data_IF_073417922535
#
_entry.id   IF_073417922535
#
_cell.length_a   1.000
_cell.length_b   1.000
_cell.length_c   1.000
_cell.angle_alpha   90.00
_cell.angle_beta   90.00
_cell.angle_gamma   90.00
#
_symmetry.space_group_name_H-M   'P 1'
#
loop_
_entity.id
_entity.type
_entity.pdbx_description
1 polymer ?
#
# COMPACT_ATOMS: atom_id res chain seq x y z
N UNK A 1 17.45 2.83 26.57
CA UNK A 1 17.07 2.20 27.68
C UNK A 1 17.12 0.88 27.72
N UNK A 2 16.58 0.23 26.57
CA UNK A 2 16.13 -1.01 27.08
C UNK A 2 17.64 -1.85 25.94
N UNK A 3 17.91 -1.52 25.24
CA UNK A 3 18.96 -2.09 24.79
C UNK A 3 20.24 -1.91 26.15
N UNK A 4 20.01 -0.54 26.62
CA UNK A 4 21.23 -0.86 27.70
C UNK A 4 21.17 -2.07 28.80
N UNK A 5 19.57 -1.71 29.10
CA UNK A 5 19.57 -2.95 30.39
C UNK A 5 19.41 -4.52 29.27
N UNK A 6 19.18 -4.87 28.36
CA UNK A 6 19.39 -6.01 28.22
C UNK A 6 21.29 -6.62 27.87
N UNK A 7 22.19 -5.36 27.79
CA UNK A 7 23.13 -5.41 27.77
C UNK A 7 23.90 -5.73 28.95
N UNK A 8 23.74 -5.30 30.26
CA UNK A 8 23.71 -5.11 31.68
C UNK A 8 23.21 -6.73 31.99
N UNK A 9 22.36 -7.24 31.70
CA UNK A 9 21.60 -8.27 31.89
C UNK A 9 22.51 -9.63 30.96
N UNK A 10 22.75 -9.33 29.68
CA UNK A 10 23.73 -10.03 28.84
C UNK A 10 25.28 -10.33 30.01
N UNK A 11 25.98 -9.32 29.99
CA UNK A 11 27.04 -9.13 30.62
C UNK A 11 27.00 -9.97 32.27
N UNK A 12 26.26 -9.79 32.59
CA UNK A 12 25.53 -10.43 33.86
C UNK A 12 25.84 -11.82 33.58
N UNK A 13 25.10 -12.40 32.75
CA UNK A 13 25.10 -13.95 32.48
C UNK A 13 26.23 -14.47 31.83
N UNK A 14 27.43 -13.41 31.74
CA UNK A 14 28.51 -13.67 30.83
C UNK A 14 28.40 -14.28 29.07
N UNK A 15 27.36 -13.38 28.65
CA UNK A 15 27.00 -13.85 27.38
C UNK A 15 27.65 -12.67 26.36
N UNK A 16 28.35 -12.58 25.70
CA UNK A 16 28.67 -12.76 24.29
C UNK A 16 27.56 -11.35 23.41
N UNK A 17 26.84 -10.45 23.74
CA UNK A 17 26.11 -10.24 23.26
C UNK A 17 26.22 -8.79 21.83
N UNK A 18 26.22 -8.76 20.85
CA UNK A 18 26.41 -7.47 20.02
C UNK A 18 25.39 -6.59 19.93
N UNK A 19 25.60 -5.51 20.03
CA UNK A 19 24.80 -4.25 20.53
C UNK A 19 23.45 -4.14 19.23
N UNK A 20 24.02 -4.75 17.81
CA UNK A 20 22.76 -4.94 16.63
C UNK A 20 22.30 -5.63 17.32
N UNK A 21 22.50 -7.05 17.53
CA UNK A 21 21.33 -8.21 17.85
C UNK A 21 20.56 -7.53 19.38
N UNK A 22 20.80 -6.43 19.95
CA UNK A 22 20.15 -6.44 20.94
C UNK A 22 19.50 -5.21 20.98
N UNK A 23 19.41 -4.24 19.70
CA UNK A 23 19.09 -3.45 19.31
C UNK A 23 17.52 -4.43 18.32
N UNK A 24 18.13 -5.19 18.00
CA UNK A 24 16.76 -6.05 16.72
C UNK A 24 15.76 -6.33 18.43
N UNK A 25 16.44 -7.00 18.87
CA UNK A 25 15.85 -7.72 20.23
C UNK A 25 14.64 -7.08 21.13
N UNK A 26 14.84 -5.71 20.72
CA UNK A 26 14.49 -4.46 22.02
C UNK A 26 13.70 -3.89 20.36
N UNK A 27 13.36 -3.96 19.66
CA UNK A 27 12.44 -3.60 18.61
C UNK A 27 11.47 -4.65 18.20
N UNK A 28 11.80 -5.92 18.16
CA UNK A 28 10.86 -6.88 17.84
C UNK A 28 9.92 -7.12 19.08
N UNK A 29 10.59 -6.63 20.36
CA UNK A 29 9.50 -6.55 21.63
C UNK A 29 8.82 -5.45 22.09
N UNK A 30 8.56 -4.35 21.11
CA UNK A 30 7.49 -3.32 20.88
C UNK A 30 8.30 -2.55 22.40
N UNK A 31 9.08 -2.64 22.53
CA UNK A 31 9.51 -1.41 24.05
C UNK A 31 9.18 -2.73 25.44
N UNK A 32 8.41 -3.60 25.08
CA UNK A 32 7.96 -4.50 26.39
C UNK A 32 8.87 -5.65 27.04
N UNK A 33 9.69 -4.99 28.19
CA UNK A 33 11.12 -5.32 28.94
C UNK A 33 10.86 -6.97 29.29
N UNK A 34 9.94 -7.45 29.50
CA UNK A 34 9.83 -9.12 29.61
C UNK A 34 10.11 -9.82 28.36
N UNK A 35 8.99 -9.61 27.32
CA UNK A 35 9.16 -9.77 26.25
C UNK A 35 10.70 -10.03 25.52
N UNK A 36 11.66 -8.80 25.74
CA UNK A 36 12.73 -8.71 25.61
C UNK A 36 13.47 -9.56 25.92
N UNK A 37 13.65 -9.83 27.56
CA UNK A 37 14.10 -10.75 28.17
C UNK A 37 13.63 -12.64 27.78
N UNK A 38 12.65 -12.48 27.30
CA UNK A 38 12.10 -13.52 26.73
C UNK A 38 12.56 -13.80 25.74
N UNK A 39 12.68 -13.08 24.57
CA UNK A 39 13.61 -13.38 23.37
C UNK A 39 14.97 -13.57 23.94
N UNK A 40 15.89 -12.83 24.83
CA UNK A 40 16.73 -12.57 24.93
C UNK A 40 17.50 -14.06 25.46
N UNK A 41 16.75 -14.51 26.24
CA UNK A 41 16.79 -15.92 27.40
C UNK A 41 16.85 -16.96 26.12
N UNK A 42 15.91 -17.15 25.19
CA UNK A 42 15.63 -18.00 24.06
C UNK A 42 16.38 -17.99 23.44
N UNK A 43 17.42 -16.72 22.87
CA UNK A 43 18.43 -16.99 21.78
C UNK A 43 19.52 -17.08 22.24
N UNK A 44 19.83 -16.69 23.70
CA UNK A 44 21.55 -17.05 24.66
C UNK A 44 21.20 -18.77 24.99
N UNK A 45 19.88 -19.58 24.89
CA UNK A 45 19.91 -20.94 25.19
C UNK A 45 20.26 -21.82 23.87
N UNK A 46 20.09 -20.77 22.42
CA UNK A 46 20.26 -21.86 21.15
C UNK A 46 21.84 -21.46 21.00
N UNK A 47 22.57 -20.40 20.73
CA UNK A 47 23.39 -19.81 20.68
C UNK A 47 24.43 -19.95 21.52
N UNK A 48 24.74 -21.24 23.08
CA UNK A 48 25.35 -20.85 24.10
C UNK A 48 26.41 -19.58 24.47
N UNK A 49 24.88 -19.09 24.38
CA UNK A 49 25.56 -17.21 25.11
C UNK A 49 26.47 -16.41 24.08
N UNK A 50 26.46 -16.83 23.00
CA UNK A 50 27.11 -15.98 21.80
C UNK A 50 25.44 -14.97 20.99
N UNK A 51 25.57 -13.83 20.93
CA UNK A 51 24.23 -13.07 20.34
C UNK A 51 25.13 -12.02 19.43
N UNK A 52 25.29 -12.94 17.91
CA UNK A 52 25.45 -12.15 16.57
C UNK A 52 23.94 -11.62 16.10
N UNK A 53 24.36 -10.37 15.23
CA UNK A 53 22.89 -10.08 14.67
C UNK A 53 22.36 -10.96 13.59
N UNK A 54 23.11 -11.87 13.05
CA UNK A 54 22.40 -13.07 11.82
C UNK A 54 22.07 -13.82 12.62
N UNK A 55 22.46 -14.99 13.68
CA UNK A 55 22.20 -15.63 14.53
C UNK A 55 20.44 -14.74 15.52
N UNK A 56 20.42 -14.00 16.14
CA UNK A 56 19.41 -13.03 16.38
C UNK A 56 18.12 -12.90 15.18
N UNK A 57 18.28 -12.54 14.03
CA UNK A 57 17.58 -12.25 12.84
C UNK A 57 16.87 -13.30 12.40
N UNK A 58 17.72 -14.82 12.31
CA UNK A 58 17.25 -15.90 12.48
C UNK A 58 15.88 -16.84 13.81
N UNK A 59 16.65 -16.82 14.44
CA UNK A 59 15.91 -17.37 15.68
C UNK A 59 14.88 -16.09 16.05
N UNK A 60 14.38 -15.22 15.54
CA UNK A 60 13.71 -14.08 15.65
C UNK A 60 12.92 -14.28 14.14
N UNK A 61 12.96 -15.33 13.08
CA UNK A 61 11.81 -14.56 12.10
C UNK A 61 11.53 -13.95 11.12
N UNK A 62 12.96 -12.77 11.25
CA UNK A 62 13.60 -11.36 10.91
C UNK A 62 14.40 -11.86 9.71
N UNK A 63 13.81 -11.20 8.22
CA UNK A 63 14.29 -10.60 7.17
C UNK A 63 15.42 -9.38 7.56
N UNK A 64 17.21 -9.68 6.70
CA UNK A 64 17.95 -8.61 7.01
C UNK A 64 17.82 -7.38 6.30
N UNK A 65 17.98 -6.44 6.70
CA UNK A 65 18.20 -4.92 5.73
C UNK A 65 17.95 -5.15 3.92
N UNK A 66 19.34 -5.80 4.06
CA UNK A 66 19.76 -6.28 2.86
C UNK A 66 19.14 -6.79 1.75
N UNK A 67 18.26 -7.57 2.19
CA UNK A 67 17.09 -8.22 1.25
C UNK A 67 15.79 -6.86 0.73
N UNK A 68 15.60 -5.95 1.83
CA UNK A 68 14.82 -4.98 1.66
C UNK A 68 15.35 -3.75 0.75
N UNK A 69 16.79 -3.83 0.67
CA UNK A 69 17.80 -3.21 -0.17
C UNK A 69 17.00 -3.44 -1.53
N UNK A 70 17.56 -5.11 -1.59
CA UNK A 70 17.82 -5.54 -2.70
C UNK A 70 15.98 -5.52 -3.37
N UNK A 71 15.48 -6.05 -2.73
CA UNK A 71 13.89 -5.79 -3.18
C UNK A 71 13.45 -4.41 -3.98
N UNK A 72 13.88 -3.39 -3.23
CA UNK A 72 13.22 -2.22 -3.17
C UNK A 72 13.96 -1.74 -4.62
N UNK A 73 15.68 -2.21 -4.92
CA UNK A 73 16.48 -1.87 -6.49
C UNK A 73 15.34 -2.62 -7.65
N UNK A 74 14.80 -3.52 -7.31
CA UNK A 74 14.26 -4.37 -8.34
C UNK A 74 13.07 -3.80 -8.94
N UNK A 75 11.91 -2.88 -7.53
CA UNK A 75 11.17 -2.48 -7.28
C UNK A 75 10.70 -1.40 -8.55
N UNK A 76 11.98 -0.90 -8.11
CA UNK A 76 12.29 0.29 -8.73
C UNK A 76 12.76 0.33 -10.26
N UNK A 77 13.63 -0.48 -10.29
CA UNK A 77 13.93 -0.90 -12.06
C UNK A 77 12.73 -2.17 -12.68
N UNK A 78 11.74 -1.88 -12.09
CA UNK A 78 10.91 -2.66 -12.66
C UNK A 78 10.54 -4.37 -12.94
N UNK A 79 11.69 -4.57 -12.53
CA UNK A 79 12.44 -5.87 -12.74
C UNK A 79 11.35 -6.89 -11.52
N UNK A 80 9.93 -7.42 -12.63
CA UNK A 80 9.24 -8.54 -11.88
C UNK A 80 10.14 -9.99 -11.88
N UNK A 81 10.70 -10.71 -12.79
CA UNK A 81 11.43 -11.84 -12.73
C UNK A 81 12.49 -11.80 -11.62
N UNK A 82 13.36 -10.98 -11.57
CA UNK A 82 13.92 -10.93 -10.55
C UNK A 82 13.33 -10.45 -8.91
N UNK A 83 12.22 -9.54 -8.77
CA UNK A 83 11.58 -9.77 -7.78
C UNK A 83 11.16 -10.99 -7.35
N UNK A 84 10.28 -12.09 -7.82
CA UNK A 84 9.62 -13.04 -7.65
C UNK A 84 10.81 -13.93 -7.56
N UNK A 85 12.21 -14.02 -8.06
CA UNK A 85 13.44 -15.21 -7.90
C UNK A 85 13.72 -14.95 -6.33
N UNK A 86 13.77 -13.24 -6.41
CA UNK A 86 14.51 -12.65 -5.05
C UNK A 86 13.02 -13.40 -3.83
N UNK A 87 12.19 -13.52 -4.05
CA UNK A 87 10.61 -14.19 -2.67
C UNK A 87 10.89 -15.50 -3.40
N UNK A 88 11.35 -16.10 -3.82
CA UNK A 88 11.46 -17.42 -3.92
C UNK A 88 12.60 -17.93 -2.69
N UNK A 89 13.53 -17.42 -3.25
CA UNK A 89 15.45 -17.28 -2.19
C UNK A 89 14.69 -17.22 -1.00
N UNK A 90 13.48 -16.34 -0.60
CA UNK A 90 13.36 -16.42 0.51
C UNK A 90 12.18 -17.04 1.79
N UNK A 91 11.40 -17.87 0.43
CA UNK A 91 10.37 -18.65 1.01
C UNK A 91 11.52 -19.85 1.21
N UNK A 92 11.88 -20.15 0.47
CA UNK A 92 13.11 -21.43 0.38
C UNK A 92 13.76 -21.70 1.85
N UNK A 93 13.37 -20.58 2.36
CA UNK A 93 15.17 -20.13 3.67
C UNK A 93 13.30 -20.62 4.84
N UNK A 94 12.52 -20.44 4.34
CA UNK A 94 11.34 -20.85 5.32
C UNK A 94 10.57 -19.67 6.04
N UNK A 95 10.66 -18.51 5.33
CA UNK A 95 10.21 -17.04 6.06
C UNK A 95 8.79 -17.28 5.19
N UNK A 96 7.64 -16.75 5.98
CA UNK A 96 6.58 -16.26 5.81
C UNK A 96 6.15 -15.11 4.75
N UNK A 97 4.96 -15.73 4.06
CA UNK A 97 5.12 -14.09 3.23
C UNK A 97 4.42 -12.76 4.12
N UNK A 98 3.63 -12.73 5.69
CA UNK A 98 3.25 -11.72 6.06
C UNK A 98 4.35 -11.24 6.67
N UNK A 99 5.42 -12.01 7.08
CA UNK A 99 6.91 -11.57 7.50
C UNK A 99 7.79 -10.64 6.59
N UNK A 100 7.51 -11.13 5.39
CA UNK A 100 8.18 -10.20 4.13
C UNK A 100 6.85 -8.49 3.93
N UNK A 101 6.00 -9.20 3.99
CA UNK A 101 4.88 -7.57 3.65
C UNK A 101 5.48 -7.11 5.26
N UNK A 102 5.56 -7.22 6.29
CA UNK A 102 5.14 -6.64 6.85
C UNK A 102 6.71 -5.87 7.30
N UNK A 103 7.99 -6.60 7.31
CA UNK A 103 9.40 -5.60 6.83
C UNK A 103 9.22 -4.75 5.99
N UNK A 104 8.67 -5.40 4.88
CA UNK A 104 8.85 -4.53 3.87
C UNK A 104 7.83 -3.07 4.03
N UNK A 105 6.94 -3.60 4.39
CA UNK A 105 5.93 -2.31 4.98
C UNK A 105 7.34 -0.96 5.77
N UNK A 106 7.54 -1.75 7.03
CA UNK A 106 8.62 -1.58 8.17
C UNK A 106 9.90 -0.55 7.09
N UNK A 107 10.26 -1.38 6.21
CA UNK A 107 11.46 -0.87 5.09
C UNK A 107 10.78 0.70 4.32
N UNK A 108 10.21 0.32 3.55
CA UNK A 108 9.17 1.66 2.95
C UNK A 108 8.85 2.74 4.40
N UNK A 109 8.65 2.57 4.96
CA UNK A 109 8.54 3.54 6.33
C UNK A 109 9.78 4.45 6.56
N UNK A 110 10.52 3.40 6.97
CA UNK A 110 12.20 4.42 6.98
C UNK A 110 12.71 4.65 6.14
N UNK A 111 12.35 4.26 4.48
CA UNK A 111 12.61 5.32 3.33
C UNK A 111 12.25 6.18 3.40
N UNK A 112 10.80 6.57 3.75
CA UNK A 112 9.78 7.79 3.59
C UNK A 112 10.15 8.72 4.86
N UNK A 113 11.03 8.47 6.04
CA UNK A 113 11.62 8.64 7.14
C UNK A 113 12.87 9.60 6.64
N UNK A 114 13.73 9.15 6.40
CA UNK A 114 14.72 9.08 5.45
C UNK A 114 14.97 10.70 4.40
N UNK A 115 13.44 10.66 4.22
CA UNK A 115 13.45 11.85 2.92
C UNK A 115 13.67 13.24 3.56
N UNK A 116 13.18 13.34 5.02
CA UNK A 116 12.69 14.64 5.58
C UNK A 116 13.45 14.54 6.70
N UNK A 117 15.18 14.99 6.64
CA UNK A 117 16.10 15.70 7.72
C UNK A 117 15.95 15.41 8.93
N UNK A 118 14.13 15.95 9.32
CA UNK A 118 13.68 16.54 10.88
C UNK A 118 13.03 15.29 11.02
N UNK A 119 12.44 14.00 10.12
CA UNK A 119 12.09 13.13 10.51
C UNK A 119 13.14 11.78 10.73
N UNK A 120 14.36 12.18 10.57
CA UNK A 120 15.70 11.56 10.34
C UNK A 120 15.73 10.88 11.89
N UNK A 121 15.48 11.59 12.63
CA UNK A 121 15.39 11.02 14.35
C UNK A 121 14.55 10.07 14.99
N UNK A 122 13.20 9.60 14.22
CA UNK A 122 12.57 8.28 13.84
C UNK A 122 12.72 7.17 13.26
N UNK A 123 14.45 7.44 12.70
CA UNK A 123 14.64 6.04 12.23
C UNK A 123 15.22 5.50 12.75
N UNK A 124 14.61 4.36 13.73
CA UNK A 124 15.02 3.15 14.43
C UNK A 124 15.62 1.78 13.63
N UNK A 125 16.57 1.73 13.42
CA UNK A 125 17.49 1.06 12.66
C UNK A 125 19.24 0.82 12.95
N UNK A 126 19.34 0.37 13.22
CA UNK A 126 21.47 0.07 13.46
C UNK A 126 21.87 0.85 12.61
N UNK A 127 23.01 1.41 13.45
CA UNK A 127 23.74 2.94 13.04
C UNK A 127 24.52 2.81 11.66
N UNK A 128 24.79 1.35 11.47
CA UNK A 128 25.37 1.48 10.03
C UNK A 128 24.61 0.83 8.76
N UNK A 129 22.99 0.87 8.89
CA UNK A 129 22.34 0.98 8.05
C UNK A 129 22.04 2.20 7.43
N UNK A 130 22.11 3.18 8.45
CA UNK A 130 21.20 4.65 8.11
C UNK A 130 22.17 5.19 6.88
N UNK A 131 23.50 4.62 6.53
CA UNK A 131 24.14 5.64 5.27
C UNK A 131 23.05 5.02 4.00
N UNK A 132 23.42 3.82 4.25
CA UNK A 132 22.70 2.81 2.84
C UNK A 132 20.63 3.51 2.91
N UNK A 133 20.09 3.44 4.02
CA UNK A 133 18.85 3.64 3.89
C UNK A 133 18.84 5.17 3.19
N UNK A 134 19.95 6.57 3.82
CA UNK A 134 20.01 7.57 3.39
C UNK A 134 19.52 7.96 1.49
N UNK A 135 20.84 6.98 1.03
CA UNK A 135 21.15 6.16 -0.28
C UNK A 135 20.06 5.59 -1.12
N UNK A 136 19.37 4.77 -0.55
CA UNK A 136 18.06 4.24 -1.18
C UNK A 136 16.70 5.24 -1.24
N UNK A 137 16.90 6.07 -0.27
CA UNK A 137 15.88 7.15 -0.05
C UNK A 137 15.92 8.10 -0.88
N UNK A 138 16.97 8.69 -1.49
CA UNK A 138 17.20 9.31 -2.50
C UNK A 138 16.60 8.88 -3.77
N UNK A 139 16.66 7.91 -4.37
CA UNK A 139 16.88 6.91 -5.25
C UNK A 139 14.78 6.65 -5.36
N UNK A 140 14.21 6.25 -4.48
CA UNK A 140 12.76 5.84 -4.36
C UNK A 140 12.09 7.47 -4.53
N UNK A 141 11.23 7.82 -5.65
CA UNK A 141 10.11 8.55 -5.67
C UNK A 141 9.62 8.83 -4.12
N UNK A 142 9.21 9.48 -3.61
CA UNK A 142 8.23 9.92 -2.10
C UNK A 142 6.60 9.43 -3.05
N UNK A 143 6.03 9.90 -4.11
CA UNK A 143 5.17 9.13 -4.28
C UNK A 143 4.79 7.69 -4.61
N UNK A 144 5.91 6.97 -4.97
CA UNK A 144 5.93 5.18 -5.05
C UNK A 144 6.06 5.28 -3.71
N UNK A 145 7.30 5.68 -2.73
CA UNK A 145 6.99 5.12 -1.62
C UNK A 145 5.77 5.30 -0.52
N UNK A 146 5.18 6.42 -0.60
CA UNK A 146 3.48 6.80 -0.61
C UNK A 146 3.16 5.46 -1.15
N UNK A 147 3.01 5.24 -2.04
CA UNK A 147 1.39 4.23 -2.83
C UNK A 147 2.36 3.06 -2.31
N UNK A 148 3.30 2.59 -2.53
CA UNK A 148 3.77 1.07 -1.90
C UNK A 148 3.27 1.03 -0.14
N UNK A 149 3.55 1.91 0.57
CA UNK A 149 3.22 1.88 1.80
C UNK A 149 1.57 1.46 1.89
N UNK A 150 0.93 1.88 1.22
CA UNK A 150 -0.56 1.76 0.99
C UNK A 150 -1.00 0.50 0.48
N UNK A 151 -0.26 -0.20 -0.09
CA UNK A 151 -0.34 -1.74 -1.24
C UNK A 151 -0.10 -2.55 -0.19
N UNK A 152 1.02 -2.21 0.25
CA UNK A 152 1.38 -3.28 1.14
C UNK A 152 0.89 -3.27 2.36
N UNK A 153 -0.30 -2.44 3.13
CA UNK A 153 -1.02 -2.45 4.40
C UNK A 153 -2.29 -2.97 3.74
N UNK A 154 -2.88 -2.52 2.04
CA UNK A 154 -3.90 -3.41 2.12
C UNK A 154 -3.64 -4.69 1.56
N UNK A 155 -2.55 -5.27 1.55
CA UNK A 155 -1.76 -6.47 1.08
C UNK A 155 -1.77 -7.43 2.55
N UNK A 156 -1.30 -6.93 3.64
CA UNK A 156 -1.28 -6.95 4.70
C UNK A 156 -2.85 -7.84 5.27
N UNK A 157 -3.47 -6.70 5.34
CA UNK A 157 -5.09 -7.11 5.74
C UNK A 157 -5.46 -7.52 4.97
N UNK A 158 -5.41 -7.68 3.74
CA UNK A 158 -5.81 -9.25 3.07
C UNK A 158 -5.00 -10.56 3.01
N UNK A 159 -3.63 -10.66 3.38
CA UNK A 159 -3.05 -11.57 3.43
C UNK A 159 -3.66 -13.36 4.29
N UNK A 160 -4.58 -12.18 5.72
CA UNK A 160 -4.79 -13.29 6.44
C UNK A 160 -6.08 -14.14 5.89
N UNK A 161 -6.77 -13.51 5.11
CA UNK A 161 -8.28 -14.09 3.95
C UNK A 161 -7.76 -14.51 2.86
N UNK A 162 -6.16 -14.46 2.21
CA UNK A 162 -6.15 -15.14 0.70
C UNK A 162 -5.93 -16.60 1.12
N UNK A 163 -6.44 -17.03 0.32
CA UNK A 163 -6.77 -19.13 -0.13
C UNK A 163 -5.76 -19.12 -0.32
N UNK A 164 -5.00 -18.30 -1.18
CA UNK A 164 -3.20 -18.95 -1.69
C UNK A 164 -2.13 -17.50 -0.92
N UNK A 165 -2.12 -17.98 0.11
CA UNK A 165 -0.93 -17.10 0.84
C UNK A 165 0.13 -16.78 -0.37
N UNK A 166 0.85 -17.31 -1.16
CA UNK A 166 2.23 -17.07 -1.70
C UNK A 166 1.70 -16.48 -2.98
N UNK A 167 0.39 -16.51 -3.88
CA UNK A 167 0.50 -15.77 -5.52
C UNK A 167 -0.24 -14.41 -4.78
N UNK A 168 -0.77 -14.28 -3.36
CA UNK A 168 -0.84 -13.63 -2.84
C UNK A 168 0.25 -12.39 -2.77
N UNK A 169 0.97 -12.40 -2.43
CA UNK A 169 2.67 -11.55 -1.98
C UNK A 169 3.01 -12.10 -3.39
N UNK A 170 3.03 -12.97 -4.61
CA UNK A 170 3.61 -12.06 -5.53
C UNK A 170 2.74 -11.65 -6.26
N UNK A 171 1.20 -11.17 -6.43
CA UNK A 171 0.66 -10.45 -6.72
C UNK A 171 0.96 -8.93 -6.08
N UNK A 172 1.07 -8.92 -4.79
CA UNK A 172 1.35 -7.73 -4.27
C UNK A 172 2.64 -7.22 -4.76
N UNK A 173 3.97 -7.52 -4.93
CA UNK A 173 5.22 -7.46 -5.41
C UNK A 173 5.07 -6.91 -7.23
N UNK A 174 4.39 -7.67 -8.01
CA UNK A 174 3.89 -7.08 -9.21
C UNK A 174 3.07 -6.11 -9.41
N UNK A 175 2.09 -5.95 -8.35
CA UNK A 175 1.55 -4.23 -8.33
C UNK A 175 2.47 -3.16 -8.14
N UNK A 176 3.51 -3.98 -6.99
CA UNK A 176 4.45 -2.73 -6.84
C UNK A 176 5.62 -2.19 -7.55
N UNK A 177 5.87 -2.92 -8.34
CA UNK A 177 6.95 -3.00 -9.84
C UNK A 177 6.12 -2.30 -10.47
N UNK A 178 4.98 -1.89 -10.98
CA UNK A 178 4.07 -1.61 -11.87
C UNK A 178 3.75 0.15 -11.02
N UNK A 179 4.20 0.03 -10.49
CA UNK A 179 3.40 1.23 -9.67
C UNK A 179 4.08 2.66 -10.08
N UNK A 180 5.31 2.89 -10.77
CA UNK A 180 5.97 3.97 -11.41
C UNK A 180 5.11 4.73 -12.56
N UNK A 181 4.85 3.23 -12.95
CA UNK A 181 3.86 3.40 -14.31
C UNK A 181 3.06 4.30 -14.35
N UNK A 182 1.91 3.78 -13.33
CA UNK A 182 0.32 4.01 -12.96
C UNK A 182 1.18 5.68 -12.39
N UNK A 183 1.74 5.95 -11.44
CA UNK A 183 2.21 7.55 -11.19
C UNK A 183 2.43 8.48 -12.37
N UNK A 184 2.91 8.01 -13.01
CA UNK A 184 3.56 8.54 -14.01
C UNK A 184 2.78 9.21 -15.37
N UNK A 185 1.79 8.17 -16.00
CA UNK A 185 0.78 7.98 -16.43
C UNK A 185 -0.14 9.53 -16.02
N UNK A 186 -0.65 9.66 -14.66
CA UNK A 186 -0.99 10.30 -14.62
C UNK A 186 -0.97 12.05 -14.31
N UNK A 187 0.40 11.81 -14.19
CA UNK A 187 0.69 13.28 -14.71
C UNK A 187 0.86 13.34 -15.99
N UNK A 188 1.27 12.33 -16.84
CA UNK A 188 1.63 12.91 -18.54
C UNK A 188 -0.33 13.29 -18.56
N UNK A 189 -1.32 12.03 -18.52
CA UNK A 189 -2.75 12.87 -18.80
C UNK A 189 -3.35 14.13 -18.35
N UNK A 190 -2.62 14.38 -17.60
CA UNK A 190 -2.86 15.89 -16.78
C UNK A 190 -2.18 16.75 -17.41
N UNK A 191 -0.98 16.42 -18.61
CA UNK A 191 -0.87 18.13 -18.87
C UNK A 191 -0.96 17.82 -20.93
N UNK A 192 -2.06 16.46 -21.25
CA UNK A 192 -2.61 16.27 -22.46
C UNK A 192 -3.37 15.30 -22.54
N UNK A 193 -4.62 16.08 -21.96
CA UNK A 193 -5.84 15.23 -21.80
C UNK A 193 -7.35 16.91 -21.95
N UNK A 194 -7.12 17.44 -22.72
CA UNK A 194 -8.05 18.16 -23.88
C UNK A 194 -7.88 16.86 -24.78
N UNK A 195 -9.25 16.52 -24.93
CA UNK A 195 -9.74 15.12 -25.90
C UNK A 195 -9.17 13.72 -25.37
N UNK A 196 -9.91 12.96 -26.11
CA UNK A 196 -9.88 11.52 -26.36
C UNK A 196 -9.75 10.68 -24.68
N UNK A 197 -11.38 10.63 -24.37
CA UNK A 197 -11.63 9.23 -23.86
C UNK A 197 -11.93 8.56 -24.58
N UNK A 198 -11.66 7.28 -24.47
CA UNK A 198 -12.01 6.04 -24.63
C UNK A 198 -10.87 4.74 -24.93
N UNK A 199 -11.34 3.58 -24.61
CA UNK A 199 -10.53 2.37 -24.69
C UNK A 199 -10.23 2.18 -22.85
N UNK A 200 -10.76 1.74 -21.81
CA UNK A 200 -10.67 0.83 -20.89
C UNK A 200 -11.79 0.42 -20.65
N UNK A 201 -12.18 -0.51 -20.93
CA UNK A 201 -13.46 -1.69 -21.16
C UNK A 201 -12.81 -2.49 -21.76
N UNK A 202 -12.11 -3.46 -21.35
CA UNK A 202 -11.94 -5.03 -21.85
C UNK A 202 -10.69 -5.91 -21.03
N UNK A 203 -11.07 -5.82 -19.83
CA UNK A 203 -10.48 -7.38 -19.36
C UNK A 203 -11.52 -7.80 -18.12
N UNK A 204 -12.72 -8.51 -18.75
CA UNK A 204 -13.63 -9.72 -17.79
C UNK A 204 -14.48 -10.14 -18.85
N UNK A 205 -13.36 -11.85 -19.26
CA UNK A 205 -14.17 -12.20 -20.44
C UNK A 205 -13.62 -13.46 -20.83
N UNK A 206 -12.86 -14.07 -19.90
CA UNK A 206 -12.21 -14.84 -19.97
C UNK A 206 -11.96 -16.28 -18.97
N UNK A 207 -13.83 -16.63 -18.43
CA UNK A 207 -14.01 -17.50 -17.44
C UNK A 207 -15.34 -17.97 -17.40
N UNK A 208 -15.02 -18.90 -19.43
CA UNK A 208 -16.38 -20.23 -19.18
C UNK A 208 -15.94 -20.61 -20.59
N UNK A 209 -14.97 -21.80 -20.42
CA UNK A 209 -15.23 -22.69 -21.03
C UNK A 209 -14.69 -24.61 -20.68
N UNK A 210 -15.37 -25.48 -20.36
CA UNK A 210 -15.01 -26.75 -19.75
C UNK A 210 -14.08 -27.23 -20.70
N UNK A 211 -13.47 -28.26 -19.92
CA UNK A 211 -12.54 -28.86 -21.34
C UNK A 211 -13.63 -30.09 -21.50
N UNK A 212 -14.01 -30.16 -22.71
CA UNK A 212 -14.61 -31.78 -23.59
C UNK A 212 -13.75 -33.01 -23.72
N UNK A 213 -14.09 -34.32 -22.92
CA UNK A 213 -12.81 -35.50 -23.14
C UNK A 213 -12.90 -36.16 -24.38
N UNK A 214 -11.68 -35.93 -24.97
CA UNK A 214 -12.14 -36.63 -26.48
C UNK A 214 -10.63 -37.67 -26.51
N UNK A 215 -10.49 -39.00 -26.53
CA UNK A 215 -10.20 -39.99 -27.36
C UNK A 215 -8.61 -40.20 -27.77
N UNK A 216 -7.70 -41.02 -27.29
CA UNK A 216 -6.60 -40.68 -27.29
C UNK A 216 -5.60 -40.83 -28.97
N UNK A 217 -5.23 -40.68 -29.66
CA UNK A 217 -4.39 -40.33 -31.03
C UNK A 217 -3.39 -40.70 -30.53
N UNK A 218 -2.69 -42.53 -31.41
CA UNK A 218 -1.84 -43.14 -31.44
C UNK A 218 -0.17 -42.71 -31.60
N UNK A 219 1.15 -42.62 -30.95
CA UNK A 219 1.54 -42.33 -31.42
C UNK A 219 3.12 -43.39 -32.50
N UNK A 220 3.65 -42.96 -33.72
CA UNK A 220 4.39 -43.03 -34.55
C UNK A 220 5.81 -43.67 -33.73
N UNK A 221 6.46 -44.26 -33.67
CA UNK A 221 7.44 -44.84 -33.30
C UNK A 221 8.63 -43.97 -33.22
N UNK A 222 9.42 -43.75 -32.15
CA UNK A 222 10.34 -43.50 -31.98
C UNK A 222 11.92 -44.27 -32.74
N UNK A 223 12.94 -43.75 -33.49
CA UNK A 223 14.05 -44.33 -33.61
C UNK A 223 15.05 -43.93 -32.88
N UNK A 224 15.64 -44.94 -32.32
CA UNK A 224 16.63 -44.83 -31.56
C UNK A 224 17.91 -44.94 -32.39
N UNK A 225 19.22 -43.73 -31.78
CA UNK A 225 20.75 -44.15 -32.14
C UNK A 225 21.87 -44.16 -31.09
N UNK A 226 22.13 -45.20 -30.86
CA UNK A 226 23.30 -45.34 -30.74
C UNK A 226 24.48 -46.28 -31.72
N UNK A 227 25.59 -46.13 -30.95
CA UNK A 227 26.34 -44.58 -30.76
C UNK A 227 28.01 -44.96 -31.15
N UNK A 228 28.54 -44.01 -31.74
CA UNK A 228 30.42 -43.85 -31.65
C UNK A 228 30.75 -42.18 -31.60
N UNK A 229 31.93 -42.13 -31.50
CA UNK A 229 32.98 -42.72 -30.06
C UNK A 229 34.00 -41.26 -29.50
N UNK A 230 34.49 -41.56 -28.40
CA UNK A 230 35.05 -40.96 -27.73
C UNK A 230 36.53 -40.67 -28.02
N UNK A 231 37.69 -39.71 -27.56
CA UNK A 231 38.96 -39.88 -27.74
C UNK A 231 39.70 -38.36 -28.26
N UNK A 232 40.37 -38.01 -27.64
CA UNK A 232 40.49 -37.72 -26.14
C UNK A 232 41.88 -36.10 -26.29
N UNK A 233 41.49 -35.06 -24.90
CA UNK A 233 42.06 -33.90 -24.74
C UNK A 233 43.91 -34.28 -25.42
N UNK A 234 44.24 -32.89 -25.57
CA UNK A 234 45.10 -32.15 -25.92
C UNK A 234 45.11 -30.58 -25.58
N UNK A 235 46.02 -30.28 -24.59
CA UNK A 235 46.23 -28.65 -24.17
C UNK A 235 47.78 -28.32 -24.55
N UNK A 236 47.41 -27.51 -25.53
CA UNK A 236 48.68 -26.89 -26.11
C UNK A 236 48.44 -25.28 -26.39
N UNK A 237 48.87 -24.60 -25.31
CA UNK A 237 49.81 -23.23 -25.10
C UNK A 237 50.17 -22.64 -26.43
N UNK A 238 49.57 -21.34 -26.28
CA UNK A 238 49.73 -20.46 -27.42
C UNK A 238 50.58 -19.50 -26.88
N UNK A 239 51.28 -18.96 -27.63
CA UNK A 239 52.88 -18.03 -27.14
C UNK A 239 52.50 -16.44 -27.88
N UNK A 240 53.50 -15.19 -27.28
CA UNK A 240 53.31 -13.88 -27.33
C UNK A 240 53.92 -13.81 -28.86
N UNK A 241 53.66 -12.32 -29.14
CA UNK A 241 54.74 -11.81 -29.52
C UNK A 241 54.53 -10.20 -29.15
N UNK A 242 55.85 -9.38 -28.37
CA UNK A 242 55.74 -8.21 -28.08
C UNK A 242 55.69 -7.42 -29.75
N UNK A 243 55.85 -6.20 -29.75
CA UNK A 243 56.58 -4.92 -28.87
C UNK A 243 55.50 -3.54 -29.44
N UNK A 244 55.70 -2.67 -28.97
CA UNK A 244 56.92 -1.66 -28.16
C UNK A 244 56.58 -0.72 -27.52
N UNK A 245 57.35 -0.13 -26.33
CA UNK A 245 57.78 1.33 -25.50
C UNK A 245 57.29 2.57 -26.01
N UNK A 246 57.38 3.33 -24.91
CA UNK A 246 57.00 4.92 -24.86
C UNK A 246 56.08 5.57 -24.95
N UNK A 247 56.63 6.72 -24.07
CA UNK A 247 55.77 7.83 -23.43
C UNK A 247 54.93 8.82 -23.57
N UNK A 248 53.86 9.47 -22.95
CA UNK A 248 54.05 11.07 -22.86
C UNK A 248 53.84 11.24 -21.62
N UNK A 249 54.90 12.66 -21.14
CA UNK A 249 54.64 13.32 -19.91
C UNK A 249 54.58 14.67 -20.38
N UNK A 250 53.45 15.53 -19.37
CA UNK A 250 52.78 15.94 -18.81
C UNK A 250 52.14 17.27 -19.25
N UNK A 251 50.49 17.55 -19.37
CA UNK A 251 50.26 19.57 -19.88
C UNK A 251 50.24 19.63 -18.12
N UNK A 252 50.44 21.18 -17.87
CA UNK A 252 50.13 21.68 -16.70
C UNK A 252 48.77 22.37 -16.92
N UNK A 253 47.89 22.99 -15.82
CA UNK A 253 46.87 23.51 -15.58
C UNK A 253 46.51 24.71 -16.58
N UNK A 254 45.00 25.14 -16.98
CA UNK A 254 44.68 26.16 -17.18
C UNK A 254 43.10 26.87 -16.49
N UNK A 255 42.67 27.62 -16.50
CA UNK A 255 41.80 27.89 -15.02
C UNK A 255 40.40 27.94 -15.60
N UNK A 256 39.16 27.75 -14.41
CA UNK A 256 38.16 27.73 -14.50
C UNK A 256 37.89 28.89 -13.17
N UNK A 257 37.29 29.91 -13.62
CA UNK A 257 36.91 31.38 -13.43
C UNK A 257 35.64 30.84 -11.94
N UNK A 258 35.64 31.08 -10.80
CA UNK A 258 34.70 31.23 -10.35
C UNK A 258 33.75 32.48 -10.18
N UNK A 259 32.20 31.86 -9.82
CA UNK A 259 31.05 32.71 -10.54
C UNK A 259 29.94 32.20 -9.38
N UNK A 260 29.75 32.24 -8.15
CA UNK A 260 28.76 31.89 -7.09
C UNK A 260 27.62 32.74 -8.06
N UNK A 261 26.40 31.92 -8.41
CA UNK A 261 24.95 32.71 -8.89
C UNK A 261 24.41 32.90 -7.61
N UNK A 262 24.82 34.46 -7.41
CA UNK A 262 23.51 34.89 -6.50
C UNK A 262 22.16 34.85 -7.10
N UNK A 263 20.92 34.91 -6.70
CA UNK A 263 20.21 35.61 -7.00
C UNK A 263 20.03 36.76 -7.28
N UNK A 264 19.33 37.51 -8.66
CA UNK A 264 19.70 38.71 -8.66
C UNK A 264 18.21 39.16 -8.17
N UNK A 265 18.30 40.41 -7.30
CA UNK A 265 16.96 40.82 -6.45
C UNK A 265 16.06 41.36 -6.97
N UNK A 266 16.23 41.82 -8.53
CA UNK A 266 14.83 41.91 -9.62
C UNK A 266 13.62 40.93 -9.84
N UNK A 267 14.50 39.69 -9.21
CA UNK A 267 13.24 38.29 -9.40
C UNK A 267 12.46 38.25 -8.56
N UNK A 268 12.89 39.00 -7.42
CA UNK A 268 12.18 38.58 -6.00
C UNK A 268 11.56 40.13 -6.28
N UNK A 269 11.98 41.16 -6.39
CA UNK A 269 10.73 42.72 -6.82
C UNK A 269 10.16 42.38 -7.63
N UNK A 270 10.01 41.61 -8.80
CA UNK A 270 9.05 41.47 -9.58
C UNK A 270 7.88 40.16 -8.86
N UNK A 271 8.18 39.22 -8.20
CA UNK A 271 7.47 38.59 -7.60
C UNK A 271 6.47 39.51 -6.51
N UNK A 272 7.12 39.78 -5.53
CA UNK A 272 6.64 40.78 -4.63
C UNK A 272 5.64 41.95 -5.49
N UNK A 273 6.25 42.48 -6.21
CA UNK A 273 5.10 43.58 -7.24
C UNK A 273 3.67 42.62 -8.24
N UNK A 274 3.92 41.17 -7.94
CA UNK A 274 3.02 40.43 -8.83
C UNK A 274 2.35 40.12 -7.58
N UNK A 275 2.54 40.12 -6.24
CA UNK A 275 1.82 39.65 -4.67
C UNK A 275 1.03 40.39 -4.29
N UNK A 276 1.82 41.79 -4.69
CA UNK A 276 0.95 43.07 -4.43
C UNK A 276 0.09 43.62 -5.53
N UNK A 277 -0.14 43.46 -6.73
CA UNK A 277 -1.05 43.30 -7.76
C UNK A 277 -2.12 42.15 -7.38
N UNK A 278 -1.90 41.57 -6.99
CA UNK A 278 -2.96 40.16 -6.47
C UNK A 278 -3.86 40.56 -4.73
N UNK A 279 -3.51 41.56 -4.34
CA UNK A 279 -3.66 42.11 -3.24
C UNK A 279 -5.08 43.14 -3.22
N UNK A 280 -4.96 43.97 -4.02
CA UNK A 280 -5.34 45.21 -4.87
C UNK A 280 -6.37 45.02 -5.67
N UNK A 281 -7.42 43.84 -5.49
CA UNK A 281 -9.03 43.56 -6.04
C UNK A 281 -9.80 44.23 -5.45
N UNK A 282 -10.93 45.05 -5.79
CA UNK A 282 -12.08 45.46 -4.81
C UNK A 282 -12.93 44.09 -4.18
N UNK A 283 -13.30 44.17 -3.45
CA UNK A 283 -14.57 43.56 -2.36
C UNK A 283 -15.97 44.04 -3.35
N UNK A 284 -16.03 42.80 -4.70
CA UNK A 284 -17.28 42.87 -5.30
C UNK A 284 -18.40 42.27 -4.43
N UNK A 285 -19.45 42.44 -4.20
CA UNK A 285 -20.50 41.57 -3.15
C UNK A 285 -20.51 40.34 -3.57
N UNK A 286 -19.62 39.34 -2.49
CA UNK A 286 -20.02 37.96 -2.21
C UNK A 286 -21.74 37.41 -2.26
N UNK A 287 -22.44 36.68 -3.44
CA UNK A 287 -23.00 35.79 -3.26
C UNK A 287 -23.12 34.88 -2.41
N UNK A 288 -24.39 34.92 -1.27
CA UNK A 288 -23.77 33.94 -0.55
C UNK A 288 -25.20 32.78 -0.73
N UNK A 289 -24.44 31.61 -1.13
CA UNK A 289 -25.50 30.52 -1.54
C UNK A 289 -26.51 30.21 -0.13
N UNK A 290 -28.13 30.99 -0.77
CA UNK A 290 -28.88 30.08 -0.11
C UNK A 290 -28.86 28.52 0.84
N UNK A 291 -29.58 28.26 1.39
CA UNK A 291 -29.47 26.69 1.86
C UNK A 291 -30.49 25.61 0.90
N UNK A 292 -31.89 26.86 0.77
CA UNK A 292 -32.61 26.18 -0.17
C UNK A 292 -32.17 26.26 -1.80
N UNK A 293 -31.52 26.90 -2.26
CA UNK A 293 -30.45 27.35 -3.32
C UNK A 293 -29.69 25.52 -3.06
N UNK A 294 -28.82 25.42 -2.22
CA UNK A 294 -28.29 24.20 -2.28
C UNK A 294 -29.34 23.02 -2.45
N UNK A 295 -29.99 23.31 -2.02
CA UNK A 295 -31.28 21.77 -2.16
C UNK A 295 -32.10 21.76 -3.35
N UNK A 296 -32.33 23.08 -3.82
CA UNK A 296 -32.86 22.84 -5.11
C UNK A 296 -31.85 22.41 -6.41
N UNK A 297 -30.96 22.45 -6.45
CA UNK A 297 -29.48 22.37 -7.00
C UNK A 297 -29.18 21.05 -7.28
N UNK A 298 -28.94 20.33 -5.35
CA UNK A 298 -28.83 18.73 -5.01
C UNK A 298 -29.60 17.88 -6.25
N UNK A 299 -31.40 18.79 -6.15
CA UNK A 299 -32.14 18.12 -6.73
C UNK A 299 -32.37 17.94 -8.39
N UNK A 300 -31.78 19.10 -8.60
CA UNK A 300 -31.67 19.38 -10.26
C UNK A 300 -30.66 17.82 -10.84
N UNK A 301 -29.40 17.77 -9.40
CA UNK A 301 -28.45 16.77 -9.60
C UNK A 301 -28.47 15.64 -9.72
N UNK A 302 -29.50 14.92 -8.55
CA UNK A 302 -29.94 13.45 -8.56
C UNK A 302 -31.09 13.54 -10.08
N UNK A 303 -32.29 14.63 -10.48
CA UNK A 303 -32.59 14.33 -11.96
C UNK A 303 -31.26 13.67 -13.36
N UNK A 304 -30.64 14.78 -13.01
CA UNK A 304 -29.04 14.69 -13.65
C UNK A 304 -29.03 13.44 -13.95
N UNK A 305 -28.26 12.65 -12.69
CA UNK A 305 -27.91 11.43 -12.79
C UNK A 305 -28.79 9.99 -13.11
N UNK A 306 -30.16 10.34 -12.86
CA UNK A 306 -31.12 9.67 -13.52
C UNK A 306 -31.12 9.54 -14.87
N UNK A 307 -30.88 10.90 -15.56
CA UNK A 307 -30.76 10.91 -17.28
C UNK A 307 -29.41 9.93 -17.55
N UNK A 308 -29.06 10.38 -16.69
CA UNK A 308 -27.30 10.00 -17.73
C UNK A 308 -26.81 8.55 -16.97
N UNK A 309 -28.85 7.55 -16.83
CA UNK A 309 -28.55 6.04 -16.76
C UNK A 309 -27.65 5.52 -14.90
N UNK A 310 -27.31 6.57 -14.24
CA UNK A 310 -26.67 6.18 -13.46
C UNK A 310 -27.90 5.78 -12.15
N UNK A 311 -28.35 5.06 -12.30
CA UNK A 311 -29.47 4.47 -11.39
C UNK A 311 -29.38 4.30 -10.03
N UNK A 312 -27.89 3.51 -9.87
CA UNK A 312 -27.19 3.05 -8.54
C UNK A 312 -27.35 4.52 -7.57
N UNK A 313 -26.52 4.81 -8.62
CA UNK A 313 -26.25 6.62 -7.66
C UNK A 313 -27.18 7.75 -7.51
N UNK A 314 -28.25 7.48 -8.30
CA UNK A 314 -29.09 8.32 -7.98
C UNK A 314 -30.05 7.93 -6.33
N UNK A 315 -30.16 6.26 -6.51
CA UNK A 315 -30.71 5.54 -5.64
C UNK A 315 -29.92 6.20 -4.06
N UNK A 316 -28.69 6.32 -4.54
CA UNK A 316 -27.87 6.66 -3.02
C UNK A 316 -27.92 7.62 -2.72
N UNK A 317 -28.24 8.88 -3.98
CA UNK A 317 -28.36 10.37 -3.44
C UNK A 317 -29.46 10.73 -2.80
N UNK A 318 -30.55 9.52 -2.96
CA UNK A 318 -31.70 9.94 -2.79
C UNK A 318 -31.89 9.92 -1.37
N UNK A 319 -30.91 9.19 -0.28
CA UNK A 319 -31.15 8.92 1.10
C UNK A 319 -30.13 9.71 1.48
N UNK A 320 -29.43 10.97 0.94
CA UNK A 320 -28.53 12.11 1.15
C UNK A 320 -29.02 13.57 1.35
N UNK A 321 -29.36 14.38 2.03
CA UNK A 321 -29.39 15.78 2.22
C UNK A 321 -28.10 16.27 1.89
N UNK A 322 -28.10 17.83 1.45
CA UNK A 322 -27.33 18.57 1.22
C UNK A 322 -27.55 19.78 2.38
N UNK A 323 -26.91 20.61 2.72
CA UNK A 323 -26.40 21.64 3.71
C UNK A 323 -25.32 22.75 3.17
N UNK A 324 -25.93 23.90 3.86
CA UNK A 324 -24.91 25.14 3.30
C UNK A 324 -24.23 24.89 4.87
N UNK A 325 -22.88 24.68 5.20
CA UNK A 325 -21.66 24.74 5.93
C UNK A 325 -20.79 25.99 6.30
N UNK A 326 -21.18 26.71 5.63
CA UNK A 326 -19.89 27.55 5.76
C UNK A 326 -20.59 28.82 4.07
N UNK A 327 -20.17 30.37 3.82
CA UNK A 327 -20.57 30.90 2.90
C UNK A 327 -19.99 30.34 1.49
N UNK A 328 -19.12 29.75 1.06
CA UNK A 328 -18.44 28.84 0.12
C UNK A 328 -18.58 27.31 0.21
N UNK A 329 -19.25 26.57 1.24
CA UNK A 329 -19.27 25.18 1.75
C UNK A 329 -20.34 24.60 1.89
N UNK A 330 -20.34 23.65 1.17
CA UNK A 330 -21.61 22.73 0.97
C UNK A 330 -21.23 21.14 1.71
N UNK A 331 -22.26 20.84 2.16
CA UNK A 331 -22.11 19.53 3.25
C UNK A 331 -23.07 18.55 3.15
N UNK A 332 -22.48 17.38 2.53
CA UNK A 332 -22.80 16.07 1.88
C UNK A 332 -23.41 15.20 3.10
N UNK A 333 -24.94 15.50 3.60
CA UNK A 333 -24.99 14.38 4.76
C UNK A 333 -25.69 13.38 4.67
N UNK A 334 -24.78 11.81 5.70
CA UNK A 334 -25.42 10.68 4.54
C UNK A 334 -25.46 9.90 6.15
N UNK A 335 -26.41 9.01 5.97
CA UNK A 335 -27.31 7.81 7.10
C UNK A 335 -25.97 6.96 7.48
N UNK A 336 -25.37 6.29 6.14
CA UNK A 336 -24.21 4.99 6.00
C UNK A 336 -23.27 5.57 5.45
N UNK A 337 -22.21 4.51 6.24
CA UNK A 337 -20.76 4.43 5.38
C UNK A 337 -20.61 4.78 4.38
N UNK A 338 -21.23 3.45 3.52
CA UNK A 338 -21.40 3.19 2.30
C UNK A 338 -21.81 4.35 1.07
N UNK A 339 -23.26 5.50 1.92
CA UNK A 339 -23.39 6.30 1.14
C UNK A 339 -22.14 7.59 0.95
N UNK A 340 -21.96 7.43 2.27
CA UNK A 340 -20.64 8.57 2.10
C UNK A 340 -19.63 7.98 1.63
N UNK A 341 -19.31 6.91 1.18
CA UNK A 341 -18.15 6.77 0.21
C UNK A 341 -18.57 7.15 -1.58
N UNK A 342 -19.86 6.67 -1.69
CA UNK A 342 -20.26 7.23 -2.95
C UNK A 342 -20.24 8.82 -2.89
N UNK A 343 -21.40 9.53 -1.93
CA UNK A 343 -20.58 11.03 -2.09
C UNK A 343 -19.42 11.75 -2.19
N UNK A 344 -17.96 10.75 -1.36
CA UNK A 344 -17.08 11.29 -2.32
C UNK A 344 -16.44 10.78 -3.37
N UNK A 345 -17.19 9.75 -3.70
CA UNK A 345 -16.43 9.47 -5.15
C UNK A 345 -17.10 10.54 -6.64
N UNK A 346 -18.70 10.93 -6.02
CA UNK A 346 -19.29 12.06 -6.67
C UNK A 346 -19.15 13.50 -6.53
N UNK A 347 -17.92 13.83 -5.90
CA UNK A 347 -17.93 14.97 -4.94
C UNK A 347 -17.25 15.83 -6.13
N UNK A 348 -16.35 15.58 -6.92
CA UNK A 348 -15.57 16.36 -7.82
C UNK A 348 -16.75 16.46 -9.06
N UNK A 349 -17.60 15.59 -9.23
CA UNK A 349 -18.52 15.94 -10.52
C UNK A 349 -19.60 16.97 -9.88
N UNK A 350 -19.80 17.08 -8.53
CA UNK A 350 -20.99 17.80 -7.95
C UNK A 350 -20.20 19.54 -7.91
N UNK A 351 -18.95 19.18 -6.90
CA UNK A 351 -18.18 20.51 -7.36
C UNK A 351 -18.18 21.11 -8.63
N UNK A 352 -18.39 20.10 -10.03
CA UNK A 352 -17.97 20.90 -11.07
C UNK A 352 -19.68 21.66 -11.69
N UNK A 353 -20.35 20.86 -11.17
CA UNK A 353 -21.89 20.58 -11.29
C UNK A 353 -21.98 22.13 -10.78
N UNK A 354 -21.88 22.70 -9.29
CA UNK A 354 -22.52 23.51 -9.10
C UNK A 354 -21.93 24.42 -9.38
N UNK A 355 -20.03 25.23 -9.76
CA UNK A 355 -19.40 25.95 -10.23
C UNK A 355 -19.75 26.35 -11.92
N UNK A 356 -20.60 25.03 -12.83
CA UNK A 356 -21.48 25.62 -13.72
C UNK A 356 -22.33 26.43 -13.68
N UNK A 357 -23.32 26.37 -12.70
CA UNK A 357 -24.47 26.66 -12.37
C UNK A 357 -24.41 27.67 -11.91
N UNK A 358 -24.09 27.97 -10.12
CA UNK A 358 -23.98 29.17 -9.65
C UNK A 358 -22.36 29.92 -9.98
N UNK A 359 -21.98 29.36 -10.83
CA UNK A 359 -20.34 30.49 -10.71
C UNK A 359 -19.75 30.61 -9.88
N UNK A 360 -19.97 30.14 -8.65
CA UNK A 360 -19.20 30.45 -7.22
C UNK A 360 -18.21 28.96 -7.05
N UNK A 361 -17.08 29.02 -6.57
CA UNK A 361 -16.05 28.05 -6.38
C UNK A 361 -16.92 27.63 -4.94
N UNK A 362 -17.13 26.18 -5.05
CA UNK A 362 -17.99 25.85 -3.34
C UNK A 362 -17.24 24.79 -3.14
N UNK A 363 -16.65 24.69 -2.02
CA UNK A 363 -16.18 23.23 -1.24
C UNK A 363 -17.29 22.23 -1.09
N UNK A 364 -17.16 21.19 -0.96
CA UNK A 364 -18.21 20.32 -1.27
C UNK A 364 -17.07 19.21 0.25
N UNK A 365 -17.84 19.26 1.30
CA UNK A 365 -17.53 18.45 2.43
C UNK A 365 -18.48 17.00 2.89
N UNK A 366 -18.47 16.00 3.23
CA UNK A 366 -19.23 14.72 3.46
C UNK A 366 -19.00 14.53 4.68
N UNK A 367 -20.37 13.99 5.32
CA UNK A 367 -20.59 14.12 7.21
C UNK A 367 -21.37 12.93 6.71
N UNK A 368 -20.95 12.12 7.92
CA UNK A 368 -21.86 10.54 8.10
C UNK A 368 -22.55 11.19 9.35
N UNK A 369 -23.75 11.06 9.68
CA UNK A 369 -24.70 11.94 10.62
C UNK A 369 -26.19 10.50 10.54
N UNK A 370 -25.68 9.51 11.70
CA UNK A 370 -26.76 8.66 12.22
C UNK A 370 -27.72 9.58 12.31
N UNK A 371 -29.15 9.57 12.03
CA UNK A 371 -29.98 10.41 12.76
C UNK A 371 -30.33 9.57 13.71
N UNK A 372 -30.54 10.19 14.93
CA UNK A 372 -31.14 9.53 16.12
C UNK A 372 -32.78 9.52 16.40
N UNK A 373 -33.37 9.44 15.76
CA UNK A 373 -34.76 8.80 15.36
C UNK A 373 -35.08 7.99 13.83
N UNK A 374 -35.81 7.17 14.08
CA UNK A 374 -36.77 6.35 13.43
C UNK A 374 -35.71 4.41 12.82
N UNK A 375 -34.74 4.69 13.36
CA UNK A 375 -34.18 2.80 13.58
C UNK A 375 -35.39 2.52 14.09
N UNK A 376 -36.41 2.23 14.40
CA UNK A 376 -37.19 1.03 15.08
C UNK A 376 -38.08 0.11 14.28
N UNK A 377 -37.87 0.07 12.93
CA UNK A 377 -38.45 -0.82 12.31
C UNK A 377 -37.62 -0.70 11.01
N UNK A 378 -36.84 -1.79 10.41
CA UNK A 378 -36.46 -2.23 9.22
C UNK A 378 -34.96 -3.21 9.26
N UNK A 379 -34.27 -3.63 10.71
CA UNK A 379 -33.63 -5.08 10.59
C UNK A 379 -34.27 -5.75 10.69
N UNK A 380 -34.25 -7.03 10.23
CA UNK A 380 -35.11 -8.44 10.51
C UNK A 380 -34.47 -8.83 11.58
N UNK A 381 -35.26 -8.55 13.00
CA UNK A 381 -34.52 -9.25 13.93
C UNK A 381 -33.97 -10.58 13.92
N UNK A 382 -32.37 -10.83 14.16
CA UNK A 382 -32.12 -12.59 14.51
C UNK A 382 -32.66 -13.13 15.68
N UNK A 383 -33.77 -13.36 15.38
CA UNK A 383 -34.84 -14.12 16.22
C UNK A 383 -33.58 -15.11 16.56
N UNK A 384 -33.44 -15.60 18.28
CA UNK A 384 -32.99 -16.40 18.65
C UNK A 384 -34.20 -17.84 18.60
N UNK A 385 -33.60 -19.11 18.34
CA UNK A 385 -34.26 -20.38 19.02
C UNK A 385 -35.21 -20.49 19.38
N UNK A 386 -35.23 -19.73 20.71
CA UNK A 386 -36.29 -19.62 21.45
C UNK A 386 -37.50 -18.87 21.07
N UNK A 387 -37.04 -17.41 20.41
CA UNK A 387 -38.16 -16.62 19.88
C UNK A 387 -38.82 -17.05 18.77
N UNK A 388 -38.47 -18.22 18.04
CA UNK A 388 -38.57 -18.03 16.80
C UNK A 388 -39.91 -19.52 17.21
N UNK A 389 -39.37 -20.14 18.36
CA UNK A 389 -40.49 -21.37 18.70
C UNK A 389 -41.21 -20.89 19.28
N UNK A 390 -41.59 -19.61 20.13
CA UNK A 390 -42.53 -18.60 20.82
C UNK A 390 -43.49 -18.19 19.56
N UNK A 391 -42.86 -17.59 19.08
CA UNK A 391 -43.34 -17.55 17.97
C UNK A 391 -44.62 -18.23 16.59
N UNK A 392 -43.53 -19.10 16.54
CA UNK A 392 -44.44 -20.84 16.41
C UNK A 392 -45.56 -21.18 16.82
N UNK A 393 -45.11 -21.21 18.58
CA UNK A 393 -46.13 -21.51 19.25
C UNK A 393 -47.71 -20.12 19.43
N UNK A 394 -47.29 -19.03 19.03
CA UNK A 394 -48.31 -18.39 19.01
C UNK A 394 -48.48 -18.16 17.67
N UNK A 395 -48.62 -18.61 16.53
CA UNK A 395 -49.13 -18.68 15.36
C UNK A 395 -49.85 -20.48 15.48
N UNK A 396 -49.18 -21.71 15.82
CA UNK A 396 -50.26 -22.63 15.90
C UNK A 396 -49.79 -23.35 17.29
N UNK A 397 -50.96 -22.91 18.44
CA UNK A 397 -50.86 -23.07 19.79
C UNK A 397 -50.67 -24.54 20.22
N UNK A 398 -51.28 -25.77 19.33
CA UNK A 398 -51.34 -27.54 19.35
C UNK A 398 -49.52 -28.02 19.05
N UNK A 399 -48.52 -27.11 18.96
CA UNK A 399 -46.65 -27.09 19.34
C UNK A 399 -46.66 -27.07 20.60
N UNK A 400 -47.43 -26.45 20.97
CA UNK A 400 -46.89 -26.77 22.54
C UNK A 400 -47.87 -27.94 23.36
N UNK A 401 -49.17 -27.95 22.74
CA UNK A 401 -49.74 -29.27 23.33
C UNK A 401 -48.85 -30.45 22.67
N UNK A 402 -48.14 -30.81 22.14
CA UNK A 402 -47.36 -31.55 21.52
C UNK A 402 -45.94 -31.92 21.69
N UNK A 403 -45.66 -30.97 22.19
CA UNK A 403 -44.02 -30.42 23.10
C UNK A 403 -44.36 -31.24 24.41
N UNK A 404 -45.42 -31.14 25.02
CA UNK A 404 -45.95 -31.21 26.51
C UNK A 404 -46.14 -32.57 26.45
N UNK A 405 -47.67 -33.27 25.35
CA UNK A 405 -47.93 -34.27 25.39
C UNK A 405 -46.92 -35.95 25.08
N UNK A 406 -45.58 -34.77 24.24
CA UNK A 406 -44.71 -36.15 23.81
C UNK A 406 -43.01 -35.86 24.52
N UNK A 407 -43.44 -34.71 25.72
CA UNK A 407 -42.56 -34.46 27.00
C UNK A 407 -40.88 -34.23 26.00
N UNK A 408 -41.20 -33.22 25.01
CA UNK A 408 -39.67 -33.69 24.18
C UNK A 408 -38.95 -32.29 24.92
N UNK A 409 -37.81 -32.51 25.16
CA UNK A 409 -36.45 -31.36 25.14
C UNK A 409 -36.01 -30.83 24.24
N UNK A 410 -35.59 -29.55 24.03
CA UNK A 410 -35.56 -28.70 23.12
C UNK A 410 -33.94 -28.34 23.35
N UNK A 411 -32.88 -29.30 22.41
CA UNK A 411 -31.26 -29.00 22.46
C UNK A 411 -31.59 -27.78 21.38
N UNK A 412 -30.65 -26.95 21.78
CA UNK A 412 -29.90 -25.95 21.08
C UNK A 412 -28.87 -25.53 20.37
#
# INVERSE_FOLDING_TARGET
DIVHHLHSIATKEGMLAQEAALHVIAQKSEGCMRDALSMLDRIASFTNGQLTYNTTMEHLNMLDADFYFRITDLLLAQDVSSTLLLLDEVLEKGFEGNVILEGLAGHMRNLLLCKDKRMARLLDVPNDHKPVYYEKANQAPPSFVISALSLLNESELNFRNAVNKRLHVEMCLIRLCFLLQATTQEVKKKTSSEQQSSIVQNISSVASTSPAYSAPVQAPPVKEPEPSPVKPLVTETVAVPAVSDAPPVPAKPLPVSGTARRLSRALIDDIDEAVNQAAGRESEPKKELTNEQVQQLFEVYKQKLQKEGKGFVHAQFTQMKAEVAGPDEIRIVSTKELTDETAKEQRNQLIDFFRAETKITVRVTTEVRKEQGDEADSQPVVLSRNEIYDLMVQKNPNLQQLKEALNLQMDF
#
